data_IF_309278383859
#
_entry.id   IF_309278383859
#
_cell.length_a   1.000
_cell.length_b   1.000
_cell.length_c   1.000
_cell.angle_alpha   90.00
_cell.angle_beta   90.00
_cell.angle_gamma   90.00
#
_symmetry.space_group_name_H-M   'P 1'
#
loop_
_entity.id
_entity.type
_entity.pdbx_description
1 polymer ?
#
# COMPACT_ATOMS: atom_id res chain seq x y z
N UNK A 1 4.36 32.54 -13.27
CA UNK A 1 4.28 31.13 -13.45
C UNK A 1 3.10 30.45 -12.41
N UNK A 2 2.39 30.35 -12.98
CA UNK A 2 1.29 29.25 -12.40
C UNK A 2 1.75 28.16 -11.80
N UNK A 3 2.10 27.64 -10.40
CA UNK A 3 2.26 26.10 -10.14
C UNK A 3 1.19 25.63 -10.46
N UNK A 4 1.49 24.35 -10.87
CA UNK A 4 1.00 23.15 -11.13
C UNK A 4 0.05 22.35 -10.08
N UNK A 5 -1.22 21.90 -9.62
CA UNK A 5 -1.37 21.11 -8.78
C UNK A 5 -0.78 20.15 -8.62
N UNK A 6 -0.98 19.90 -7.27
CA UNK A 6 0.00 18.92 -6.84
C UNK A 6 -0.33 17.23 -7.64
N UNK A 7 -1.53 17.07 -8.19
CA UNK A 7 -1.70 16.00 -8.73
C UNK A 7 -0.96 16.27 -10.43
N UNK A 8 -1.23 17.36 -10.84
CA UNK A 8 -0.49 17.83 -12.24
C UNK A 8 0.78 17.23 -12.12
N UNK A 9 1.56 18.15 -11.55
CA UNK A 9 3.55 17.67 -11.50
C UNK A 9 3.47 16.43 -11.33
N UNK A 10 2.51 15.36 -10.11
CA UNK A 10 2.59 14.07 -10.24
C UNK A 10 2.15 13.56 -11.24
N UNK A 11 1.68 13.61 -12.39
CA UNK A 11 1.52 12.82 -13.42
C UNK A 11 2.24 13.15 -14.72
N UNK A 12 2.77 14.34 -14.49
CA UNK A 12 3.25 14.67 -15.41
C UNK A 12 4.62 13.59 -16.49
N UNK A 13 5.13 13.24 -15.57
CA UNK A 13 6.60 12.69 -16.15
C UNK A 13 5.60 11.07 -16.89
N UNK A 14 4.80 10.83 -16.72
CA UNK A 14 3.88 9.65 -17.22
C UNK A 14 3.10 10.16 -18.70
N UNK A 15 2.86 11.46 -18.85
CA UNK A 15 1.83 11.95 -19.76
C UNK A 15 2.96 11.65 -21.20
N UNK A 16 4.00 11.95 -21.69
CA UNK A 16 5.01 11.76 -22.60
C UNK A 16 5.09 10.28 -22.95
N UNK A 17 4.48 9.59 -22.63
CA UNK A 17 3.98 8.28 -23.19
C UNK A 17 2.97 7.42 -22.37
N UNK A 18 1.60 8.21 -22.67
CA UNK A 18 0.01 7.78 -21.82
C UNK A 18 -0.46 6.11 -22.75
N UNK A 19 0.00 5.89 -23.29
CA UNK A 19 -0.22 4.78 -24.42
C UNK A 19 -0.65 3.75 -23.63
N UNK A 20 -1.88 3.20 -23.50
CA UNK A 20 -2.28 1.77 -22.40
C UNK A 20 -1.71 0.56 -22.83
N UNK A 21 -1.07 0.06 -23.91
CA UNK A 21 -0.48 -1.16 -24.17
C UNK A 21 0.95 -1.00 -23.01
N UNK A 22 1.19 0.37 -23.30
CA UNK A 22 2.26 0.44 -22.51
C UNK A 22 2.34 -0.07 -21.04
N UNK A 23 1.57 0.88 -20.46
CA UNK A 23 1.20 0.40 -19.03
C UNK A 23 0.71 -1.13 -18.81
N UNK A 24 -0.18 -1.63 -20.15
CA UNK A 24 -0.42 -2.93 -19.75
C UNK A 24 0.66 -3.89 -19.75
N UNK A 25 1.66 -3.66 -20.81
CA UNK A 25 2.64 -4.50 -20.92
C UNK A 25 3.68 -4.69 -19.86
N UNK A 26 4.21 -3.11 -18.83
CA UNK A 26 4.83 -3.27 -17.37
C UNK A 26 3.90 -3.16 -16.31
N UNK A 27 2.65 -3.74 -16.68
CA UNK A 27 1.74 -4.42 -15.44
C UNK A 27 2.33 -5.88 -15.62
N UNK A 28 2.35 -6.42 -17.16
CA UNK A 28 2.51 -7.56 -17.51
C UNK A 28 4.03 -8.40 -15.92
N UNK A 29 5.57 -7.04 -16.38
CA UNK A 29 6.42 -7.45 -16.38
C UNK A 29 6.74 -6.83 -14.58
N UNK A 30 5.66 -6.68 -13.89
CA UNK A 30 5.40 -6.27 -12.37
C UNK A 30 4.61 -7.91 -12.21
N UNK A 31 4.34 -8.01 -12.49
CA UNK A 31 4.01 -9.35 -11.98
C UNK A 31 4.75 -10.46 -12.41
N UNK A 32 5.90 -10.74 -13.59
CA UNK A 32 6.16 -11.44 -13.39
C UNK A 32 7.47 -11.65 -12.95
N UNK A 33 7.78 -10.53 -12.45
CA UNK A 33 9.63 -10.15 -11.15
C UNK A 33 8.80 -10.20 -10.32
N UNK A 34 7.70 -10.23 -9.94
CA UNK A 34 7.42 -10.09 -8.42
C UNK A 34 6.79 -11.86 -8.36
N UNK A 35 6.21 -12.18 -9.57
CA UNK A 35 6.08 -13.91 -8.90
C UNK A 35 7.34 -14.51 -9.14
N UNK A 36 7.81 -14.43 -10.21
CA UNK A 36 9.42 -14.89 -9.98
C UNK A 36 10.10 -14.82 -8.50
N UNK A 37 9.75 -13.70 -8.12
CA UNK A 37 10.62 -13.28 -6.54
C UNK A 37 9.92 -14.15 -5.40
N UNK A 38 8.48 -14.76 -5.93
CA UNK A 38 7.92 -15.47 -4.64
C UNK A 38 8.30 -17.07 -5.41
N UNK A 39 8.07 -17.43 -6.40
CA UNK A 39 8.71 -18.63 -6.91
C UNK A 39 10.42 -18.83 -6.20
N UNK A 40 10.96 -17.96 -5.95
CA UNK A 40 12.71 -18.29 -5.80
C UNK A 40 12.93 -18.16 -4.15
N UNK A 41 12.36 -16.82 -3.81
CA UNK A 41 12.34 -17.03 -2.06
C UNK A 41 12.14 -18.45 -1.19
N UNK A 42 11.01 -18.65 -1.52
CA UNK A 42 10.18 -19.28 -0.58
C UNK A 42 11.09 -21.20 -0.77
N UNK A 43 11.21 -21.72 -1.70
CA UNK A 43 12.01 -22.58 -1.68
C UNK A 43 13.40 -22.43 -0.84
N UNK A 44 14.14 -21.46 -1.93
CA UNK A 44 15.60 -21.13 -1.27
C UNK A 44 15.20 -21.11 0.69
N UNK A 45 14.33 -20.38 0.74
CA UNK A 45 14.42 -20.14 2.40
C UNK A 45 13.89 -21.37 3.27
N UNK A 46 13.14 -22.24 2.32
CA UNK A 46 13.10 -24.01 3.28
C UNK A 46 14.25 -24.47 3.19
N UNK A 47 15.14 -24.55 1.95
CA UNK A 47 15.65 -25.69 2.12
C UNK A 47 17.21 -24.62 3.30
N UNK A 48 17.76 -23.74 3.38
CA UNK A 48 18.17 -22.72 4.62
C UNK A 48 17.91 -23.52 5.71
N UNK A 49 16.73 -23.59 5.64
CA UNK A 49 15.87 -23.35 6.74
C UNK A 49 16.09 -24.98 7.16
N UNK A 50 16.13 -25.85 6.21
CA UNK A 50 16.42 -27.17 6.78
C UNK A 50 18.10 -27.74 7.23
N UNK A 51 18.84 -27.31 6.30
CA UNK A 51 20.14 -27.30 6.53
C UNK A 51 20.79 -26.68 7.61
N UNK A 52 19.83 -25.68 8.43
CA UNK A 52 20.32 -25.33 9.72
C UNK A 52 19.24 -25.37 10.63
N UNK A 53 18.22 -26.46 10.26
CA UNK A 53 17.66 -26.97 11.88
C UNK A 53 17.11 -25.96 12.60
N UNK A 54 16.58 -24.44 11.48
CA UNK A 54 15.52 -23.59 11.93
C UNK A 54 14.17 -24.14 11.41
N UNK A 55 13.20 -24.15 12.91
CA UNK A 55 11.88 -24.52 12.85
C UNK A 55 10.86 -23.26 12.85
N UNK A 56 11.41 -22.01 12.46
CA UNK A 56 10.86 -21.04 12.96
C UNK A 56 9.84 -20.40 11.94
N UNK A 57 8.74 -20.51 12.11
CA UNK A 57 7.83 -20.31 10.58
C UNK A 57 7.82 -18.70 10.47
N UNK A 58 7.97 -17.67 11.24
CA UNK A 58 8.53 -16.88 11.07
C UNK A 58 9.49 -16.04 9.99
N UNK A 59 10.43 -16.75 9.73
CA UNK A 59 11.80 -16.72 8.50
C UNK A 59 10.92 -16.84 7.26
N UNK A 60 10.03 -18.09 7.07
CA UNK A 60 9.03 -17.89 5.31
C UNK A 60 8.02 -16.64 5.38
N UNK A 61 7.82 -16.37 6.56
CA UNK A 61 6.88 -15.38 6.70
C UNK A 61 7.88 -13.34 6.15
N UNK A 62 8.79 -13.64 6.74
CA UNK A 62 9.81 -12.11 6.52
C UNK A 62 10.10 -12.28 5.05
N UNK A 63 10.61 -13.69 4.73
CA UNK A 63 10.83 -13.97 3.53
C UNK A 63 9.90 -13.77 1.93
N UNK A 64 8.72 -14.40 2.23
CA UNK A 64 7.49 -13.79 1.42
C UNK A 64 7.54 -12.22 1.32
N UNK A 65 7.50 -11.44 2.55
CA UNK A 65 7.40 -9.88 2.54
C UNK A 65 8.91 -9.20 1.74
N UNK A 66 9.74 -9.62 1.82
CA UNK A 66 10.80 -9.46 0.99
C UNK A 66 10.93 -9.67 -0.37
N UNK A 67 10.18 -11.05 -0.51
CA UNK A 67 9.78 -11.25 -2.42
C UNK A 67 9.16 -9.74 -2.94
N UNK A 68 8.40 -9.38 -2.24
CA UNK A 68 7.71 -8.22 -3.08
C UNK A 68 8.86 -6.80 -3.54
N UNK A 69 10.04 -6.83 -3.07
CA UNK A 69 11.17 -6.06 -3.95
C UNK A 69 11.35 -6.65 -5.44
N UNK A 70 11.00 -8.23 -5.85
CA UNK A 70 10.34 -8.20 -7.07
C UNK A 70 9.48 -6.94 -7.96
N UNK A 71 8.61 -6.99 -7.46
CA UNK A 71 7.34 -5.63 -7.67
C UNK A 71 8.48 -4.40 -7.47
N UNK A 72 9.20 -3.84 -6.97
CA UNK A 72 9.58 -2.73 -7.07
C UNK A 72 10.46 -2.72 -8.15
N UNK A 73 11.59 -3.74 -8.20
CA UNK A 73 12.09 -4.34 -9.56
C UNK A 73 11.71 -4.48 -10.86
N UNK A 74 10.45 -4.49 -10.97
CA UNK A 74 9.73 -4.99 -12.32
C UNK A 74 9.13 -3.75 -12.66
N UNK A 75 8.28 -2.95 -11.51
CA UNK A 75 8.17 -1.74 -11.85
C UNK A 75 9.39 -0.35 -12.27
N UNK A 76 10.55 -0.84 -11.38
CA UNK A 76 11.45 -0.15 -11.93
C UNK A 76 11.87 -0.48 -13.53
N UNK A 77 11.73 -1.70 -13.99
CA UNK A 77 11.89 -2.54 -15.31
C UNK A 77 11.37 -1.72 -16.16
N UNK A 78 9.58 -1.94 -15.41
CA UNK A 78 8.37 -1.00 -16.73
C UNK A 78 8.78 0.25 -16.99
N UNK A 79 9.05 1.29 -15.87
CA UNK A 79 9.11 2.86 -16.35
C UNK A 79 10.05 2.73 -17.39
N UNK A 80 10.99 2.05 -17.26
CA UNK A 80 12.72 2.64 -17.88
C UNK A 80 12.29 2.03 -19.63
N UNK A 81 11.16 0.84 -19.00
CA UNK A 81 11.58 0.41 -21.24
C UNK A 81 10.28 0.96 -21.45
N UNK A 82 9.11 0.69 -20.68
CA UNK A 82 7.80 1.11 -21.60
C UNK A 82 7.77 2.81 -21.89
N UNK A 83 8.05 3.50 -20.29
CA UNK A 83 7.37 4.77 -20.31
C UNK A 83 8.70 5.52 -20.43
N UNK A 84 10.33 5.14 -20.64
CA UNK A 84 11.04 5.74 -20.59
C UNK A 84 11.43 7.00 -19.86
N UNK A 85 11.55 7.10 -18.71
CA UNK A 85 11.02 7.72 -17.35
C UNK A 85 12.36 7.24 -15.92
N UNK A 86 12.70 7.92 -15.21
CA UNK A 86 13.43 7.14 -14.28
C UNK A 86 12.48 6.75 -13.25
N UNK A 87 13.01 5.62 -12.36
CA UNK A 87 12.27 5.18 -11.51
C UNK A 87 11.57 6.15 -10.33
N UNK A 88 12.82 7.47 -10.06
CA UNK A 88 12.50 7.99 -9.18
C UNK A 88 10.97 9.11 -9.37
N UNK A 89 10.82 9.06 -10.79
CA UNK A 89 9.49 9.45 -11.16
C UNK A 89 8.22 9.30 -10.42
N UNK A 90 8.36 7.96 -9.90
CA UNK A 90 7.00 7.32 -9.76
C UNK A 90 6.20 7.91 -8.58
N UNK A 91 7.54 8.53 -7.42
CA UNK A 91 7.36 9.20 -6.17
C UNK A 91 7.06 10.37 -5.96
N UNK A 92 6.70 11.24 -7.24
CA UNK A 92 6.40 12.64 -7.67
C UNK A 92 7.50 13.30 -7.96
N UNK A 93 7.11 14.70 -7.51
CA UNK A 93 8.20 15.71 -7.52
C UNK A 93 9.28 15.52 -6.62
N UNK A 94 10.37 15.50 -6.88
CA UNK A 94 11.68 15.96 -5.78
C UNK A 94 11.87 13.88 -5.46
N UNK A 95 11.22 13.13 -5.98
CA UNK A 95 10.87 11.77 -5.56
C UNK A 95 11.01 11.52 -3.72
N UNK A 96 11.17 10.41 -3.23
CA UNK A 96 11.13 9.79 -1.95
C UNK A 96 11.07 10.93 -1.26
N UNK A 97 10.38 11.45 0.14
CA UNK A 97 10.56 12.84 1.04
C UNK A 97 10.16 12.03 2.05
N UNK A 98 11.37 11.78 2.64
CA UNK A 98 11.57 10.88 3.96
C UNK A 98 10.62 11.82 5.63
N UNK A 99 10.49 13.36 5.40
CA UNK A 99 9.87 14.09 6.01
C UNK A 99 8.29 13.96 6.39
N UNK A 100 7.82 13.93 4.84
CA UNK A 100 6.06 12.86 4.70
C UNK A 100 5.93 11.58 5.35
N UNK A 101 7.27 10.98 4.58
CA UNK A 101 7.11 9.24 5.35
C UNK A 101 6.83 9.34 6.89
N UNK A 102 7.82 9.80 7.63
CA UNK A 102 7.79 10.53 9.32
C UNK A 102 6.89 10.56 9.47
N UNK A 103 6.16 11.98 9.45
CA UNK A 103 4.91 12.54 9.59
C UNK A 103 3.69 11.70 9.30
N UNK A 104 3.50 10.56 8.42
CA UNK A 104 1.89 9.83 8.39
C UNK A 104 2.53 9.03 9.18
N UNK A 105 3.94 8.10 9.45
CA UNK A 105 4.20 7.45 10.52
C UNK A 105 3.71 7.62 11.68
N UNK A 106 4.09 8.94 12.01
CA UNK A 106 3.84 9.33 13.70
C UNK A 106 2.57 9.53 13.88
N UNK A 107 1.76 10.28 12.87
CA UNK A 107 0.02 10.49 13.23
C UNK A 107 -0.79 9.06 13.21
N UNK A 108 -0.54 8.08 12.11
CA UNK A 108 -0.93 7.04 11.56
C UNK A 108 -0.80 5.78 12.93
N UNK A 109 0.78 5.91 13.65
CA UNK A 109 1.09 5.60 14.38
C UNK A 109 0.19 5.67 15.83
N UNK A 110 0.15 6.98 16.16
CA UNK A 110 -0.44 7.17 17.16
C UNK A 110 -2.09 6.79 17.67
N UNK A 111 -2.40 7.15 16.46
CA UNK A 111 -4.26 7.09 16.10
C UNK A 111 -4.22 5.30 16.23
N UNK A 112 -2.80 4.77 15.53
CA UNK A 112 -2.89 3.07 15.95
C UNK A 112 -2.74 2.66 17.65
N UNK A 113 -1.91 3.32 18.03
CA UNK A 113 -1.56 2.83 19.73
C UNK A 113 -2.96 3.11 20.10
N UNK A 114 -3.28 4.10 20.05
CA UNK A 114 -4.68 4.54 20.99
C UNK A 114 -5.75 3.94 20.68
N UNK A 115 -6.09 3.71 19.76
CA UNK A 115 -7.13 2.36 18.95
C UNK A 115 -6.41 0.71 19.58
N UNK A 116 -5.36 0.74 19.92
CA UNK A 116 -5.23 -0.88 21.23
C UNK A 116 -5.08 -0.46 22.35
N UNK A 117 -5.03 1.03 22.69
CA UNK A 117 -5.06 1.02 24.15
C UNK A 117 -6.58 1.26 24.83
N UNK A 118 -7.39 1.92 23.54
CA UNK A 118 -9.21 1.49 23.93
C UNK A 118 -9.18 0.43 23.96
N UNK A 119 -9.25 -0.60 22.99
CA UNK A 119 -9.87 -1.64 22.63
C UNK A 119 -8.79 -2.76 23.22
N UNK A 120 -7.97 -2.42 23.57
CA UNK A 120 -7.42 -3.89 24.49
C UNK A 120 -7.96 -4.79 25.39
N UNK A 121 -9.19 -4.31 26.82
CA UNK A 121 -10.15 -5.14 27.01
C UNK A 121 -11.43 -5.67 26.61
N UNK A 122 -11.17 -5.20 25.22
CA UNK A 122 -12.84 -5.63 24.42
C UNK A 122 -12.54 -6.48 23.37
N UNK A 123 -11.55 -6.62 22.97
CA UNK A 123 -10.79 -7.51 21.87
C UNK A 123 -10.37 -9.07 22.77
N UNK A 124 -10.79 -10.15 22.54
CA UNK A 124 -10.01 -11.09 23.49
C UNK A 124 -8.71 -11.66 22.18
N UNK A 125 -7.93 -11.47 22.78
CA UNK A 125 -6.27 -11.35 22.74
C UNK A 125 -5.58 -12.58 23.30
N UNK A 126 -4.92 -12.98 22.70
CA UNK A 126 -3.97 -14.63 23.43
C UNK A 126 -2.48 -14.03 23.13
N UNK A 127 -1.70 -15.11 23.64
CA UNK A 127 -0.27 -14.79 23.55
C UNK A 127 0.13 -15.57 22.12
N UNK A 128 0.31 -14.36 21.31
CA UNK A 128 1.08 -14.75 19.86
C UNK A 128 2.65 -15.05 19.74
N UNK A 129 3.56 -14.77 19.59
CA UNK A 129 5.27 -15.04 18.83
C UNK A 129 6.02 -14.48 20.99
N UNK A 130 6.17 -14.92 21.48
CA UNK A 130 7.04 -15.05 22.73
C UNK A 130 7.75 -13.72 22.64
N UNK A 131 8.09 -12.41 23.64
CA UNK A 131 8.51 -11.45 23.73
C UNK A 131 10.01 -11.60 23.07
N UNK A 132 10.84 -12.20 23.95
CA UNK A 132 12.56 -12.29 23.50
C UNK A 132 12.19 -12.72 22.11
N UNK A 133 11.82 -13.57 21.08
CA UNK A 133 11.62 -14.15 20.22
C UNK A 133 11.30 -12.86 19.10
N UNK A 134 10.12 -11.96 19.16
CA UNK A 134 9.70 -11.11 18.65
C UNK A 134 10.70 -10.49 18.59
N UNK A 135 11.66 -9.63 19.92
CA UNK A 135 12.22 -8.91 19.55
C UNK A 135 13.63 -8.80 18.42
N UNK A 136 13.51 -10.14 18.74
CA UNK A 136 14.79 -11.02 17.79
C UNK A 136 14.23 -10.68 15.91
N UNK A 137 13.12 -10.80 15.80
CA UNK A 137 12.58 -10.67 14.21
C UNK A 137 12.24 -9.51 13.90
N UNK A 138 12.20 -8.14 14.59
CA UNK A 138 12.12 -7.18 14.17
C UNK A 138 13.03 -6.32 13.14
N UNK A 139 14.20 -6.64 13.83
CA UNK A 139 15.40 -6.42 12.49
C UNK A 139 15.06 -6.30 11.13
N UNK A 140 14.56 -7.73 10.93
CA UNK A 140 14.58 -8.22 9.92
C UNK A 140 12.64 -7.65 9.64
N UNK A 141 11.94 -8.13 10.37
CA UNK A 141 10.75 -7.73 10.20
C UNK A 141 9.95 -6.68 9.46
N UNK A 142 10.80 -5.69 10.45
CA UNK A 142 10.13 -4.08 9.74
C UNK A 142 10.87 -3.36 8.48
N UNK A 143 11.92 -4.12 8.05
CA UNK A 143 12.34 -3.02 6.70
C UNK A 143 11.78 -4.65 5.84
N UNK A 144 11.15 -5.60 5.86
CA UNK A 144 10.32 -6.76 5.41
C UNK A 144 8.90 -6.04 5.18
N UNK A 145 8.19 -5.46 6.32
CA UNK A 145 6.73 -4.95 6.27
C UNK A 145 7.33 -3.71 5.04
N UNK A 146 8.01 -2.60 5.37
CA UNK A 146 8.58 -1.61 4.52
C UNK A 146 8.01 -2.04 3.20
N UNK A 147 9.41 -2.90 2.57
CA UNK A 147 9.53 -3.05 1.10
C UNK A 147 8.15 -3.96 0.97
N UNK A 148 7.66 -4.62 1.81
CA UNK A 148 5.88 -4.82 1.12
C UNK A 148 5.29 -3.97 0.95
N UNK A 149 4.98 -2.67 1.96
CA UNK A 149 4.54 -1.77 1.77
C UNK A 149 4.67 -0.86 0.35
N UNK A 150 5.87 -0.60 0.20
CA UNK A 150 6.62 0.32 -0.09
C UNK A 150 6.43 -0.50 -2.33
N UNK A 151 6.44 -1.83 -2.16
CA UNK A 151 6.36 -2.00 -3.77
C UNK A 151 5.24 -1.87 -4.16
N UNK A 152 3.82 -2.58 -3.06
CA UNK A 152 2.26 -2.26 -3.29
C UNK A 152 2.04 -0.78 -3.85
N UNK A 153 2.43 -0.03 -2.68
CA UNK A 153 2.53 1.73 -3.26
C UNK A 153 2.91 2.43 -5.13
N UNK A 154 3.92 1.71 -4.71
CA UNK A 154 4.65 2.04 -6.00
C UNK A 154 3.89 1.33 -7.15
N UNK A 155 3.55 0.08 -7.38
CA UNK A 155 2.48 -0.61 -8.28
C UNK A 155 1.56 0.16 -8.61
N UNK A 156 0.71 0.06 -7.55
CA UNK A 156 -0.66 0.78 -7.63
C UNK A 156 -0.71 2.20 -7.87
N UNK A 157 0.05 3.09 -6.45
CA UNK A 157 -0.06 4.62 -7.09
C UNK A 157 1.34 5.07 -7.74
N UNK A 158 2.25 4.58 -7.91
CA UNK A 158 3.39 5.24 -8.22
C UNK A 158 3.73 4.94 -10.15
N UNK A 159 2.87 3.74 -10.22
CA UNK A 159 2.87 3.12 -12.19
C UNK A 159 1.26 3.03 -12.52
N UNK A 160 0.54 2.38 -11.71
CA UNK A 160 -0.74 2.19 -12.45
C UNK A 160 -1.22 3.34 -12.47
N UNK A 161 -1.68 3.80 -11.40
CA UNK A 161 -2.61 4.89 -11.07
C UNK A 161 -2.34 6.40 -12.05
N UNK A 162 -0.38 6.43 -11.94
CA UNK A 162 -0.42 7.65 -12.61
C UNK A 162 -0.43 7.55 -13.97
N UNK A 163 -0.11 6.22 -14.27
CA UNK A 163 -0.14 5.99 -15.69
C UNK A 163 -1.89 6.08 -16.19
N UNK A 164 -2.60 5.92 -15.56
CA UNK A 164 -4.15 5.75 -15.69
C UNK A 164 -4.69 7.50 -15.57
N UNK A 165 -3.99 8.19 -14.98
CA UNK A 165 -4.03 10.26 -14.60
C UNK A 165 -3.52 10.46 -15.65
N UNK A 166 -2.73 9.85 -16.42
CA UNK A 166 -1.88 10.82 -17.67
C UNK A 166 -2.81 10.44 -18.72
N UNK A 167 -3.45 9.63 -18.76
CA UNK A 167 -4.94 9.31 -19.85
C UNK A 167 -5.68 9.60 -19.94
N UNK A 168 -6.79 9.53 -18.60
CA UNK A 168 -8.15 9.73 -18.30
C UNK A 168 -8.26 10.77 -17.11
N UNK A 169 -8.92 11.40 -17.56
CA UNK A 169 -9.53 12.64 -16.37
C UNK A 169 -10.82 12.35 -15.47
N UNK A 170 -11.32 11.12 -15.85
CA UNK A 170 -12.52 10.35 -14.65
C UNK A 170 -11.74 10.10 -13.31
N UNK A 171 -11.75 10.33 -12.11
CA UNK A 171 -11.66 9.70 -10.53
C UNK A 171 -12.23 8.73 -10.85
N UNK A 172 -13.13 7.97 -11.29
CA UNK A 172 -13.20 6.34 -11.32
C UNK A 172 -12.60 5.59 -12.25
N UNK A 173 -11.29 6.27 -12.78
CA UNK A 173 -10.28 5.51 -13.78
C UNK A 173 -9.41 5.81 -12.83
N UNK A 174 -8.69 6.41 -12.76
CA UNK A 174 -7.25 6.76 -12.03
C UNK A 174 -6.98 6.09 -10.93
N UNK A 175 -8.17 6.65 -10.00
CA UNK A 175 -8.15 6.39 -8.59
C UNK A 175 -9.15 5.29 -8.32
N UNK A 176 -10.44 4.92 -8.50
CA UNK A 176 -11.64 3.86 -8.75
C UNK A 176 -10.91 2.77 -9.07
N UNK A 177 -10.11 2.62 -9.81
CA UNK A 177 -10.04 1.56 -10.81
C UNK A 177 -8.53 0.47 -9.83
N UNK A 178 -7.70 1.79 -10.08
CA UNK A 178 -6.79 0.89 -8.83
C UNK A 178 -6.90 0.36 -7.66
N UNK A 179 -7.95 1.02 -6.60
CA UNK A 179 -8.47 0.79 -5.70
C UNK A 179 -9.30 -0.55 -5.50
N UNK A 180 -10.06 -0.59 -6.40
CA UNK A 180 -11.14 -2.03 -6.96
C UNK A 180 -9.93 -3.42 -7.33
N UNK A 181 -9.20 -3.11 -8.07
CA UNK A 181 -8.04 -4.20 -8.26
C UNK A 181 -7.08 -4.51 -6.90
N UNK A 182 -6.79 -3.21 -6.23
CA UNK A 182 -5.88 -3.89 -5.04
C UNK A 182 -7.47 -4.37 -3.94
N UNK A 183 -8.40 -4.10 -3.97
CA UNK A 183 -9.50 -5.02 -3.15
C UNK A 183 -9.70 -6.28 -3.69
N UNK A 184 -9.73 -6.38 -4.86
CA UNK A 184 -9.93 -7.52 -5.78
C UNK A 184 -8.63 -8.79 -5.17
N UNK A 185 -7.81 -7.87 -5.12
CA UNK A 185 -6.32 -8.70 -4.69
C UNK A 185 -6.48 -9.36 -3.33
N UNK A 186 -7.06 -9.12 -2.57
CA UNK A 186 -7.10 -9.18 -0.81
C UNK A 186 -8.56 -10.22 -0.59
N UNK A 187 -8.95 -10.39 -1.97
CA UNK A 187 -10.40 -11.62 -1.31
C UNK A 187 -9.78 -13.19 -1.45
N UNK A 188 -9.56 -13.45 -0.22
CA UNK A 188 -9.47 -14.61 -0.31
C UNK A 188 -10.29 -15.81 0.94
N UNK A 189 -10.99 -16.32 0.13
CA UNK A 189 -12.12 -16.63 0.85
C UNK A 189 -11.47 -18.25 1.20
N UNK A 190 -10.29 -18.89 1.37
CA UNK A 190 -9.62 -19.69 2.20
C UNK A 190 -9.31 -19.43 3.28
N UNK A 191 -8.98 -18.25 3.22
CA UNK A 191 -8.33 -17.91 4.78
C UNK A 191 -9.15 -17.04 5.50
N UNK A 192 -10.54 -16.48 4.71
CA UNK A 192 -11.24 -15.40 5.65
C UNK A 192 -12.72 -15.82 5.77
N UNK A 193 -13.04 -16.48 4.97
CA UNK A 193 -14.72 -17.71 4.98
C UNK A 193 -15.28 -16.75 4.64
N UNK A 194 -16.39 -16.18 4.75
CA UNK A 194 -17.59 -15.11 4.62
C UNK A 194 -17.29 -14.14 4.59
N UNK A 195 -16.23 -13.56 5.93
CA UNK A 195 -15.59 -12.38 5.30
C UNK A 195 -14.89 -12.25 4.71
N UNK A 196 -14.32 -12.41 3.19
CA UNK A 196 -13.81 -12.10 2.47
C UNK A 196 -13.94 -11.12 1.52
N UNK A 197 -15.12 -10.62 1.59
CA UNK A 197 -15.52 -9.50 0.74
C UNK A 197 -15.59 -8.64 1.66
N UNK A 198 -15.90 -8.34 2.74
CA UNK A 198 -15.27 -7.10 3.52
C UNK A 198 -13.57 -6.84 4.06
N UNK A 199 -13.08 -7.96 3.80
CA UNK A 199 -11.74 -7.80 3.24
C UNK A 199 -11.17 -7.18 2.16
N UNK A 200 -11.83 -7.81 1.17
CA UNK A 200 -11.39 -7.03 0.06
C UNK A 200 -11.68 -5.59 -0.04
N UNK A 201 -13.39 -5.27 0.81
CA UNK A 201 -13.63 -4.07 1.33
C UNK A 201 -12.75 -3.13 1.25
N UNK A 202 -12.56 -3.37 2.95
CA UNK A 202 -11.43 -3.07 3.70
C UNK A 202 -10.19 -2.44 2.81
N UNK A 203 -9.41 -3.60 2.05
CA UNK A 203 -8.35 -2.93 1.22
C UNK A 203 -8.47 -1.98 0.01
N UNK A 204 -9.62 -2.14 -0.36
CA UNK A 204 -10.27 -1.36 -1.85
C UNK A 204 -10.01 0.37 -1.17
N UNK A 205 -10.91 0.57 0.24
CA UNK A 205 -11.17 1.58 0.82
C UNK A 205 -9.68 2.22 0.96
N UNK A 206 -9.21 1.23 1.98
CA UNK A 206 -7.52 1.86 1.96
C UNK A 206 -6.89 2.23 1.00
N UNK A 207 -7.08 1.65 0.43
CA UNK A 207 -6.69 1.77 -1.42
C UNK A 207 -7.22 3.48 -2.45
N UNK A 208 -8.57 3.33 -1.73
CA UNK A 208 -9.11 4.75 -2.40
C UNK A 208 -8.11 5.74 -1.39
N UNK A 209 -8.27 5.73 0.32
CA UNK A 209 -7.69 6.70 0.59
C UNK A 209 -6.28 6.49 0.80
N UNK A 210 -5.44 6.08 0.40
CA UNK A 210 -3.84 6.21 0.30
C UNK A 210 -3.61 6.82 -1.39
N UNK A 211 -4.80 6.54 -2.41
CA UNK A 211 -4.54 7.12 -3.51
C UNK A 211 -5.03 8.57 -3.63
N UNK A 212 -5.90 9.29 -2.96
CA UNK A 212 -6.25 10.56 -2.94
C UNK A 212 -4.92 11.50 -1.88
N UNK A 213 -4.50 10.30 -1.25
CA UNK A 213 -3.58 11.28 -0.47
C UNK A 213 -2.73 11.61 -1.43
N UNK A 214 -2.02 10.59 -1.46
CA UNK A 214 -0.89 10.80 -3.06
C UNK A 214 -1.65 12.11 -3.81
N UNK A 215 -2.48 11.84 -4.38
CA UNK A 215 -3.05 12.76 -5.62
C UNK A 215 -3.15 14.10 -5.19
N UNK A 216 -3.71 14.44 -3.96
CA UNK A 216 -3.22 15.68 -2.95
C UNK A 216 -2.18 16.32 -2.61
N UNK A 217 -1.37 15.26 -2.48
CA UNK A 217 0.29 15.51 -1.79
C UNK A 217 1.11 15.60 -3.49
N UNK A 218 0.68 14.86 -4.57
CA UNK A 218 1.64 15.31 -5.87
C UNK A 218 2.88 14.42 -4.92
N UNK A 219 2.69 13.19 -3.93
CA UNK A 219 3.82 12.72 -3.61
C UNK A 219 3.57 11.37 -2.79
N UNK A 220 4.06 10.08 -3.06
CA UNK A 220 3.66 8.75 -2.70
C UNK A 220 4.41 8.88 -1.41
N UNK A 221 5.36 9.29 -0.84
CA UNK A 221 5.81 8.66 0.78
C UNK A 221 4.69 9.03 1.89
N UNK A 222 3.48 9.95 1.76
CA UNK A 222 2.90 9.36 2.67
C UNK A 222 2.27 8.37 2.51
N UNK A 223 1.63 8.05 2.02
CA UNK A 223 0.69 6.59 1.28
C UNK A 223 1.77 5.18 1.93
N UNK A 224 3.02 5.56 1.11
CA UNK A 224 4.35 4.28 2.03
C UNK A 224 3.98 4.02 3.45
N UNK A 225 4.27 5.60 4.48
CA UNK A 225 4.30 5.37 5.51
C UNK A 225 2.83 4.84 6.37
N UNK A 226 1.40 5.23 5.88
CA UNK A 226 0.69 5.12 6.38
C UNK A 226 0.09 3.54 6.14
N UNK A 227 0.42 3.24 4.84
CA UNK A 227 0.35 1.39 4.70
C UNK A 227 1.10 0.79 5.47
N UNK A 228 2.45 1.35 5.36
CA UNK A 228 3.54 0.48 6.99
C UNK A 228 2.97 0.68 8.05
N UNK A 229 2.35 1.52 8.73
CA UNK A 229 1.64 1.43 9.99
C UNK A 229 0.37 0.47 10.01
N UNK A 230 -0.32 0.39 9.15
CA UNK A 230 -1.62 -0.22 8.91
C UNK A 230 -0.95 -1.61 8.77
N UNK A 231 -0.04 -2.00 8.12
CA UNK A 231 0.46 -3.63 8.07
C UNK A 231 1.52 -4.06 8.92
N UNK A 232 2.59 -3.07 9.73
CA UNK A 232 3.08 -3.64 11.14
C UNK A 232 2.41 -3.53 12.09
N UNK A 233 1.00 -2.75 12.25
CA UNK A 233 -0.07 -3.27 13.05
C UNK A 233 -0.61 -4.53 13.21
N UNK A 234 -0.91 -4.56 12.13
CA UNK A 234 -1.45 -6.09 11.87
C UNK A 234 -0.99 -7.39 11.28
N UNK A 235 0.59 -6.97 11.21
CA UNK A 235 1.77 -8.60 11.74
C UNK A 235 2.12 -8.64 12.50
N UNK A 236 3.26 -7.39 12.80
CA UNK A 236 4.06 -7.59 14.18
C UNK A 236 3.10 -7.50 15.22
N UNK A 237 2.24 -6.86 15.84
CA UNK A 237 0.98 -6.08 17.00
C UNK A 237 0.35 -7.48 17.29
N UNK A 238 -0.74 -7.33 15.72
CA UNK A 238 -2.52 -7.98 16.64
C UNK A 238 -2.40 -8.68 15.16
N UNK A 239 -2.61 -9.90 15.33
CA UNK A 239 -3.21 -10.48 13.72
C UNK A 239 -4.51 -11.37 14.40
N UNK A 240 -4.79 -11.80 13.07
CA UNK A 240 -5.72 -13.36 13.45
C UNK A 240 -4.41 -14.63 12.98
N UNK A 241 -5.02 -15.82 13.84
CA UNK A 241 -4.42 -17.15 13.73
C UNK A 241 -4.12 -17.42 12.33
N UNK A 242 -3.15 -16.92 11.28
CA UNK A 242 -3.47 -17.00 9.75
C UNK A 242 -1.82 -17.58 9.70
N UNK A 243 -1.64 -17.94 8.62
CA UNK A 243 0.30 -18.44 7.92
C UNK A 243 0.67 -16.89 8.12
N UNK A 244 0.42 -15.80 7.60
CA UNK A 244 1.22 -14.81 7.96
C UNK A 244 1.01 -13.54 9.60
N UNK A 245 0.62 -14.95 9.98
CA UNK A 245 0.46 -14.30 11.88
C UNK A 245 1.41 -14.93 12.63
N UNK A 246 2.04 -15.38 12.37
CA UNK A 246 3.75 -15.77 12.46
C UNK A 246 4.74 -14.86 13.05
N UNK A 247 4.18 -13.65 12.93
CA UNK A 247 5.19 -12.81 13.75
C UNK A 247 4.65 -11.70 14.23
N UNK A 248 3.22 -11.94 14.68
CA UNK A 248 2.67 -11.36 15.91
C UNK A 248 2.72 -11.41 17.02
N UNK A 249 3.19 -10.61 17.97
CA UNK A 249 3.17 -10.41 19.35
C UNK A 249 1.69 -11.05 20.11
N UNK A 250 0.26 -10.53 19.71
CA UNK A 250 -0.62 -11.03 20.01
C UNK A 250 -1.67 -11.43 18.91
N UNK A 251 -2.62 -12.57 19.01
CA UNK A 251 -2.82 -12.64 18.39
C UNK A 251 -4.74 -12.90 18.96
N UNK A 252 -5.90 -12.74 17.69
CA UNK A 252 -6.89 -12.52 17.87
C UNK A 252 -7.42 -13.99 18.78
N UNK A 253 -8.07 -13.80 19.64
CA UNK A 253 -8.70 -15.25 20.29
C UNK A 253 -9.86 -15.50 19.41
N UNK A 254 -9.72 -16.45 18.39
CA UNK A 254 -10.95 -16.69 17.51
C UNK A 254 -11.59 -17.83 17.94
N UNK A 255 -11.53 -18.24 18.72
CA UNK A 255 -12.33 -19.17 19.86
C UNK A 255 -13.42 -18.51 20.79
N UNK A 256 -12.89 -17.13 21.28
CA UNK A 256 -14.26 -16.25 22.13
C UNK A 256 -14.54 -15.45 20.86
N UNK A 257 -14.18 -15.59 19.18
CA UNK A 257 -14.73 -14.58 18.86
C UNK A 257 -15.35 -15.26 17.29
N UNK A 258 -16.69 -15.09 17.38
CA UNK A 258 -17.61 -16.41 16.40
C UNK A 258 -17.02 -15.01 14.98
N UNK A 259 -17.88 -15.51 13.76
CA UNK A 259 -18.31 -14.90 12.20
C UNK A 259 -18.57 -13.23 12.67
N UNK A 260 -19.49 -13.67 13.51
CA UNK A 260 -20.26 -11.67 13.61
C UNK A 260 -19.28 -10.88 14.56
N UNK A 261 -18.69 -11.36 15.19
CA UNK A 261 -17.38 -10.47 16.10
C UNK A 261 -16.23 -10.08 14.90
N UNK A 262 -15.76 -11.04 14.37
CA UNK A 262 -14.68 -10.68 13.17
C UNK A 262 -14.98 -9.65 12.46
N UNK A 263 -16.26 -9.51 11.75
CA UNK A 263 -17.03 -8.61 11.03
C UNK A 263 -17.24 -7.67 11.58
N UNK A 264 -17.51 -7.51 13.32
CA UNK A 264 -17.47 -6.17 13.26
C UNK A 264 -16.23 -4.88 13.23
N UNK A 265 -15.18 -6.33 13.65
CA UNK A 265 -13.67 -5.86 14.17
C UNK A 265 -13.18 -5.37 12.43
N UNK A 266 -13.94 -5.70 11.63
CA UNK A 266 -13.33 -5.25 9.97
C UNK A 266 -14.10 -3.83 9.88
N UNK A 267 -15.58 -4.09 10.03
CA UNK A 267 -16.41 -2.67 10.35
C UNK A 267 -15.66 -1.46 11.20
N UNK A 268 -15.16 -1.87 12.40
CA UNK A 268 -15.23 -1.02 13.26
C UNK A 268 -13.45 -0.34 12.58
N UNK A 269 -12.72 -0.89 11.88
CA UNK A 269 -11.09 -1.00 10.85
C UNK A 269 -11.49 0.46 10.03
N UNK A 270 -12.35 -0.31 9.05
CA UNK A 270 -13.48 0.83 8.17
C UNK A 270 -13.74 2.14 8.67
N UNK A 271 -14.14 2.00 9.62
CA UNK A 271 -15.10 3.06 10.40
C UNK A 271 -13.67 3.91 10.89
N UNK A 272 -12.93 3.23 11.15
CA UNK A 272 -11.87 3.80 11.75
C UNK A 272 -10.81 4.35 11.07
N UNK A 273 -10.42 4.11 9.58
CA UNK A 273 -9.97 4.59 8.75
C UNK A 273 -10.49 5.61 8.17
N UNK A 274 -11.62 5.47 7.63
CA UNK A 274 -12.76 7.32 7.74
C UNK A 274 -12.71 8.31 8.18
N UNK A 275 -12.59 7.92 9.58
CA UNK A 275 -12.84 8.95 10.57
C UNK A 275 -11.08 9.09 10.55
N UNK A 276 -9.99 8.60 10.54
CA UNK A 276 -8.69 9.34 10.12
C UNK A 276 -8.71 9.92 8.96
N UNK A 277 -9.16 9.45 8.13
CA UNK A 277 -8.56 10.22 6.43
C UNK A 277 -9.60 11.46 6.77
N UNK A 278 -10.78 11.46 7.46
CA UNK A 278 -11.67 12.83 7.44
C UNK A 278 -11.14 13.86 8.20
N UNK A 279 -10.48 13.54 9.47
CA UNK A 279 -10.03 14.72 10.13
C UNK A 279 -8.35 14.57 10.06
N UNK A 280 -7.83 14.33 8.71
CA UNK A 280 -6.92 14.43 7.52
C UNK A 280 -7.51 15.37 6.83
N UNK A 281 -8.25 15.20 6.48
CA UNK A 281 -9.35 16.49 5.08
C UNK A 281 -9.34 17.37 5.79
N UNK A 282 -9.95 17.62 7.08
CA UNK A 282 -9.93 18.79 7.61
C UNK A 282 -8.66 19.25 8.37
N UNK A 283 -7.90 18.96 8.14
CA UNK A 283 -6.50 19.39 8.85
C UNK A 283 -5.79 19.83 7.67
N UNK A 284 -5.59 19.33 6.29
CA UNK A 284 -4.85 19.34 5.67
C UNK A 284 -5.24 19.78 4.20
N UNK A 285 -6.49 18.94 4.04
CA UNK A 285 -7.41 19.21 3.02
C UNK A 285 -8.17 20.40 2.04
N UNK A 286 -8.05 21.41 3.63
CA UNK A 286 -8.44 22.69 2.68
C UNK A 286 -6.88 23.56 2.35
N UNK A 287 -6.18 23.06 3.09
CA UNK A 287 -4.51 23.98 2.44
C UNK A 287 -4.18 23.35 1.42
N UNK A 288 -4.52 22.24 0.65
CA UNK A 288 -4.30 21.46 -0.57
C UNK A 288 -5.01 21.54 -1.66
N UNK A 289 -6.64 21.73 -1.62
CA UNK A 289 -7.07 22.44 -2.45
C UNK A 289 -8.11 21.43 -3.43
N UNK A 290 -8.97 21.33 -4.42
CA UNK A 290 -9.61 20.32 -4.94
C UNK A 290 -8.46 19.56 -5.53
N UNK A 291 -8.42 18.09 -5.68
CA UNK A 291 -8.18 17.50 -6.74
C UNK A 291 -8.58 17.71 -8.35
N UNK A 292 -7.56 18.46 -9.15
CA UNK A 292 -8.31 18.34 -10.46
C UNK A 292 -7.54 18.29 -11.55
N UNK A 293 -7.47 17.22 -12.30
CA UNK A 293 -6.64 17.37 -13.52
C UNK A 293 -7.40 18.38 -14.75
N UNK A 294 -6.42 19.20 -15.02
CA UNK A 294 -6.50 20.36 -16.23
C UNK A 294 -6.87 19.20 -17.36
N UNK A 295 -7.21 20.44 -18.36
CA UNK A 295 -7.46 19.97 -19.91
C UNK A 295 -6.38 19.94 -20.65
N UNK A 296 -5.44 19.22 -20.91
CA UNK A 296 -4.61 18.64 -22.35
C UNK A 296 -5.14 19.49 -23.47
N UNK A 297 -5.14 20.77 -23.62
CA UNK A 297 -5.79 21.12 -25.24
C UNK A 297 -6.54 22.27 -24.46
N UNK A 298 -6.01 23.26 -25.50
CA UNK A 298 -6.37 24.79 -25.96
C UNK A 298 -5.57 26.02 -25.35
N UNK A 299 -3.98 25.74 -25.65
CA UNK A 299 -2.99 26.59 -25.46
C UNK A 299 -2.02 27.12 -26.92
N UNK A 300 -2.98 26.93 -27.97
CA UNK A 300 -2.24 27.21 -29.19
C UNK A 300 -3.32 26.95 -29.95
N UNK A 301 -4.06 28.43 -30.19
CA UNK A 301 -4.92 28.53 -31.52
C UNK A 301 -5.45 30.34 -31.10
N UNK A 302 -4.67 31.12 -31.31
CA UNK A 302 -4.73 32.72 -31.49
C UNK A 302 -3.77 33.06 -31.17
N UNK A 303 -2.81 33.13 -32.39
CA UNK A 303 -1.48 34.08 -32.81
C UNK A 303 -0.99 33.62 -34.47
N UNK A 304 -2.35 33.92 -34.99
CA UNK A 304 -1.48 34.26 -36.08
C UNK A 304 -3.03 34.92 -37.18
N UNK A 305 -2.88 36.42 -36.80
CA UNK A 305 -3.99 37.37 -37.72
C UNK A 305 -3.66 38.84 -37.39
N UNK A 306 -2.25 39.46 -37.57
CA UNK A 306 -2.51 40.78 -38.03
C UNK A 306 -1.05 41.07 -38.10
#
# INVERSE_FOLDING_TARGET
>A
MTELAPIEAYVAPARARPALWRMLAGCVVICIAWFGALVSVAPTLREFAKGHQLHDPALLTIGFLYAFGGMIAGTALAVRLFQRRSFRSVFGPGGFRPGLFGWAVAIWGGFALLSLALLHDVVPLEPGVPLPQWLRHLPFAIPAVLIQCAAEEIAFRGYLMQSLAARFRSRLIWLGLPALVFGALHFDPVTHGANAWLVAASAGLIGLVLGDITARLGNLSAAIGLHFVNNAVALLLVSPPTPLGGLSLLLLDVSQTDAAGLRALHLTDMATTLVCYGLWLLIWGRRLGPVRLRHAGNGQAGGAGE
#
